data_IF_265870492584
#
_entry.id   IF_265870492584
#
_cell.length_a   1.000
_cell.length_b   1.000
_cell.length_c   1.000
_cell.angle_alpha   90.00
_cell.angle_beta   90.00
_cell.angle_gamma   90.00
#
_symmetry.space_group_name_H-M   'P 1'
#
loop_
_entity.id
_entity.type
_entity.pdbx_description
1 polymer ?
#
# COMPACT_ATOMS: atom_id res chain seq x y z
N UNK A 1 -40.45 0.26 -11.41
CA UNK A 1 -39.06 -0.81 -11.13
C UNK A 1 -38.16 0.00 -12.27
N UNK A 2 -38.27 0.05 -13.39
CA UNK A 2 -37.35 0.48 -14.75
C UNK A 2 -36.56 1.96 -14.35
N UNK A 3 -37.51 2.56 -13.58
CA UNK A 3 -37.18 3.63 -14.02
C UNK A 3 -35.92 4.50 -12.74
N UNK A 4 -36.19 3.53 -11.34
CA UNK A 4 -35.12 3.78 -10.57
C UNK A 4 -33.42 3.47 -10.84
N UNK A 5 -33.85 2.17 -11.54
CA UNK A 5 -32.83 1.45 -12.06
C UNK A 5 -31.80 2.41 -12.94
N UNK A 6 -32.65 3.10 -13.90
CA UNK A 6 -31.96 4.38 -15.02
C UNK A 6 -31.68 5.33 -14.37
N UNK A 7 -32.51 5.79 -12.88
CA UNK A 7 -31.79 6.73 -12.71
C UNK A 7 -30.37 6.59 -12.01
N UNK A 8 -29.97 5.60 -11.23
CA UNK A 8 -28.69 4.92 -10.30
C UNK A 8 -28.00 4.83 -11.05
N UNK A 9 -28.24 4.46 -12.67
CA UNK A 9 -26.97 4.58 -13.45
C UNK A 9 -27.01 5.82 -13.58
N UNK A 10 -27.33 6.68 -13.96
CA UNK A 10 -27.58 8.00 -14.46
C UNK A 10 -26.51 9.32 -13.68
N UNK A 11 -26.65 8.99 -12.25
CA UNK A 11 -25.59 9.71 -11.49
C UNK A 11 -24.55 8.84 -11.30
N UNK A 12 -24.18 7.78 -11.85
CA UNK A 12 -22.91 7.10 -11.99
C UNK A 12 -21.88 7.56 -12.60
N UNK A 13 -20.59 8.03 -11.94
CA UNK A 13 -19.10 8.47 -12.24
C UNK A 13 -18.59 7.57 -13.58
N UNK A 14 -18.26 7.69 -14.26
CA UNK A 14 -17.30 6.80 -15.50
C UNK A 14 -15.96 6.39 -14.76
N UNK A 15 -16.21 4.80 -14.94
CA UNK A 15 -14.38 4.48 -14.46
C UNK A 15 -13.16 5.54 -14.76
N UNK A 16 -13.26 6.30 -16.08
CA UNK A 16 -12.22 7.09 -16.37
C UNK A 16 -12.51 8.21 -15.08
N UNK A 17 -13.09 8.34 -14.47
CA UNK A 17 -13.37 9.98 -13.90
C UNK A 17 -12.73 9.08 -12.37
N UNK A 18 -13.39 7.73 -12.28
CA UNK A 18 -13.10 6.80 -10.80
C UNK A 18 -11.15 6.78 -11.03
N UNK A 19 -10.66 6.41 -11.89
CA UNK A 19 -9.56 6.53 -11.94
C UNK A 19 -8.55 7.70 -11.71
N UNK A 20 -9.57 8.93 -12.29
CA UNK A 20 -8.38 10.10 -11.88
C UNK A 20 -8.83 10.57 -10.30
N UNK A 21 -9.61 10.29 -9.77
CA UNK A 21 -10.24 10.31 -8.38
C UNK A 21 -9.20 9.45 -7.62
N UNK A 22 -8.83 8.25 -7.65
CA UNK A 22 -7.89 7.19 -7.44
C UNK A 22 -6.47 7.47 -7.62
N UNK A 23 -5.99 8.38 -8.77
CA UNK A 23 -4.68 8.28 -8.79
C UNK A 23 -4.01 9.99 -8.08
N UNK A 24 -5.23 10.68 -7.99
CA UNK A 24 -5.07 12.08 -7.12
C UNK A 24 -5.04 11.76 -5.15
N UNK A 25 -5.85 10.56 -4.65
CA UNK A 25 -6.01 9.97 -3.66
C UNK A 25 -4.68 9.59 -3.70
N UNK A 26 -3.79 8.47 -4.61
CA UNK A 26 -2.73 7.93 -4.41
C UNK A 26 -1.63 8.63 -4.20
N UNK A 27 -1.48 9.88 -5.01
CA UNK A 27 -0.46 11.09 -5.10
C UNK A 27 -0.30 11.85 -3.75
N UNK A 28 -1.62 12.49 -3.46
CA UNK A 28 -1.74 12.91 -2.43
C UNK A 28 -0.73 12.39 -1.04
N UNK A 29 -1.34 10.73 -1.06
CA UNK A 29 -0.92 10.29 0.45
C UNK A 29 0.36 9.77 0.41
N UNK A 30 0.84 9.83 -0.98
CA UNK A 30 2.25 9.34 -0.99
C UNK A 30 3.19 10.90 -0.83
N UNK A 31 2.85 11.88 -0.90
CA UNK A 31 3.16 12.67 -0.68
C UNK A 31 3.29 13.26 0.75
N UNK A 32 2.48 12.93 1.50
CA UNK A 32 2.34 13.02 2.76
C UNK A 32 3.00 12.28 4.01
N UNK A 33 3.09 10.39 2.96
CA UNK A 33 3.44 9.35 3.98
C UNK A 33 4.76 9.41 3.09
N UNK A 34 5.27 9.80 2.31
CA UNK A 34 6.90 9.43 2.18
C UNK A 34 7.89 10.38 2.73
N UNK A 35 7.95 11.00 3.74
CA UNK A 35 8.71 11.70 4.38
C UNK A 35 9.16 10.90 6.08
N UNK A 36 7.52 10.40 6.57
CA UNK A 36 7.37 9.27 7.54
C UNK A 36 8.25 8.04 6.77
N UNK A 37 8.48 7.39 5.79
CA UNK A 37 9.13 6.43 5.82
C UNK A 37 10.07 6.48 5.07
N UNK A 38 11.03 7.74 4.68
CA UNK A 38 12.46 8.07 4.72
C UNK A 38 12.42 8.11 5.66
N UNK A 39 12.00 9.09 6.89
CA UNK A 39 12.53 9.00 8.24
C UNK A 39 12.44 7.49 9.13
N UNK A 40 11.47 6.76 9.24
CA UNK A 40 11.69 5.55 9.61
C UNK A 40 12.65 4.44 9.00
N UNK A 41 13.36 4.77 7.87
CA UNK A 41 13.97 3.61 6.93
C UNK A 41 15.22 4.34 7.97
N UNK A 42 15.65 5.53 8.00
CA UNK A 42 16.90 5.88 8.66
C UNK A 42 16.98 5.71 9.84
N UNK A 43 16.12 5.81 10.50
CA UNK A 43 16.25 5.39 12.04
C UNK A 43 16.40 3.63 11.94
N UNK A 44 15.85 2.93 10.91
CA UNK A 44 15.72 1.37 11.20
C UNK A 44 17.62 1.05 10.59
N UNK A 45 17.63 1.99 9.53
CA UNK A 45 19.23 1.48 9.19
C UNK A 45 20.42 1.81 10.33
N UNK A 46 19.97 3.00 11.29
CA UNK A 46 20.88 2.90 12.68
C UNK A 46 21.03 1.94 13.26
N UNK A 47 20.01 1.44 13.91
CA UNK A 47 19.83 0.08 14.63
C UNK A 47 20.29 -1.05 13.97
N UNK A 48 20.48 -1.67 12.49
CA UNK A 48 21.29 -2.81 11.90
C UNK A 48 22.41 -1.94 11.59
N UNK A 49 23.82 -1.44 12.19
CA UNK A 49 24.73 -1.31 11.49
C UNK A 49 25.57 -2.63 10.68
N UNK A 50 25.24 -1.95 9.36
CA UNK A 50 26.10 -2.81 8.94
C UNK A 50 27.45 -3.41 8.87
N UNK A 51 27.32 -4.77 9.02
CA UNK A 51 28.45 -5.39 8.77
C UNK A 51 29.95 -4.51 8.34
N UNK A 52 30.81 -4.66 8.73
CA UNK A 52 31.90 -3.41 8.60
C UNK A 52 32.69 -4.17 7.36
N UNK A 53 32.66 -3.07 6.45
CA UNK A 53 32.66 -2.83 4.75
C UNK A 53 31.74 -2.71 4.25
N UNK A 54 30.05 -2.20 4.54
CA UNK A 54 29.32 -1.87 3.48
C UNK A 54 29.05 -0.84 4.16
N UNK A 55 28.89 0.24 3.03
CA UNK A 55 27.61 1.67 3.31
C UNK A 55 26.98 1.70 2.63
N UNK A 56 25.90 3.01 2.90
CA UNK A 56 24.53 2.91 1.77
C UNK A 56 24.76 4.51 1.75
N UNK A 57 24.31 4.94 0.50
CA UNK A 57 24.28 6.44 0.06
C UNK A 57 22.68 6.50 -0.07
N UNK A 58 21.78 7.25 0.22
CA UNK A 58 20.73 7.48 -0.12
C UNK A 58 20.97 8.42 -1.22
N UNK A 59 20.71 8.55 -2.60
CA UNK A 59 20.29 8.92 -3.95
C UNK A 59 18.93 8.31 -4.07
N UNK A 60 18.32 9.51 -4.37
CA UNK A 60 16.38 9.18 -5.35
C UNK A 60 15.59 8.00 -4.40
N UNK A 61 16.21 7.88 -3.72
CA UNK A 61 15.19 7.16 -2.54
C UNK A 61 14.88 5.67 -3.06
N UNK A 62 15.73 4.78 -3.66
CA UNK A 62 15.94 3.49 -3.78
C UNK A 62 17.17 3.45 -2.73
N UNK A 63 17.30 2.21 -2.06
CA UNK A 63 18.29 2.14 -1.04
C UNK A 63 19.40 1.76 -1.90
N UNK A 64 20.59 2.77 -2.13
CA UNK A 64 21.75 2.01 -3.00
C UNK A 64 22.54 2.00 -2.08
N UNK A 65 23.13 0.70 -2.16
CA UNK A 65 24.49 0.32 -1.60
C UNK A 65 25.59 0.89 -1.93
N UNK A 66 26.24 1.84 -1.23
CA UNK A 66 27.99 1.69 -1.53
C UNK A 66 28.63 0.95 -0.91
N UNK A 67 29.90 0.58 -1.60
CA UNK A 67 31.14 -0.06 -1.64
C UNK A 67 31.77 0.80 -1.10
N UNK A 68 32.20 0.31 0.69
CA UNK A 68 33.48 1.07 0.85
C UNK A 68 35.30 0.44 0.65
N UNK A 69 35.57 0.97 -0.13
CA UNK A 69 37.11 0.36 -0.56
C UNK A 69 37.96 0.16 0.67
N UNK A 70 37.68 -1.13 1.00
CA UNK A 70 38.43 -1.83 1.68
C UNK A 70 39.81 -1.64 2.03
N UNK A 71 40.33 -0.20 1.60
CA UNK A 71 41.69 -0.19 1.38
C UNK A 71 42.33 1.64 1.92
N UNK A 72 42.33 1.62 3.05
CA UNK A 72 43.40 2.39 3.87
C UNK A 72 43.55 3.91 3.72
N UNK A 73 43.41 4.32 2.35
CA UNK A 73 44.00 5.72 1.85
C UNK A 73 43.06 6.43 1.35
N UNK A 74 41.80 7.03 1.05
CA UNK A 74 41.35 7.91 0.38
C UNK A 74 40.02 8.46 1.65
N UNK A 75 39.94 9.33 1.72
CA UNK A 75 39.12 10.41 2.87
C UNK A 75 37.69 9.67 2.55
N UNK A 76 37.28 9.18 3.23
CA UNK A 76 35.73 8.87 3.38
C UNK A 76 34.83 9.99 2.84
N UNK A 77 33.79 9.50 1.79
CA UNK A 77 33.48 10.52 0.90
C UNK A 77 32.00 10.58 1.70
N UNK A 78 31.90 10.12 2.34
CA UNK A 78 30.31 9.67 3.45
C UNK A 78 30.59 10.28 4.66
N UNK A 79 30.08 11.57 5.37
CA UNK A 79 30.05 11.67 7.26
C UNK A 79 29.09 10.71 7.43
N UNK A 80 29.60 9.30 8.34
CA UNK A 80 28.53 8.54 9.32
C UNK A 80 27.00 9.59 9.40
N UNK A 81 25.95 9.23 9.61
CA UNK A 81 25.12 10.01 10.00
C UNK A 81 25.10 10.00 11.66
N UNK A 82 25.00 10.96 12.15
CA UNK A 82 24.99 11.11 13.84
C UNK A 82 23.75 10.19 13.96
N UNK A 83 24.35 9.73 15.48
CA UNK A 83 23.00 8.84 16.07
C UNK A 83 21.64 9.44 16.22
N UNK A 84 20.68 9.41 15.71
CA UNK A 84 19.17 9.66 15.92
C UNK A 84 18.81 9.18 17.22
N UNK A 85 18.34 9.88 18.26
CA UNK A 85 17.70 9.98 19.26
C UNK A 85 16.14 9.73 18.99
N UNK A 86 15.64 9.69 18.31
CA UNK A 86 14.42 9.85 17.85
C UNK A 86 13.46 10.31 16.40
N UNK A 87 12.33 10.18 16.20
CA UNK A 87 11.79 10.83 14.52
C UNK A 87 11.43 11.93 14.55
N UNK A 88 11.70 12.89 15.27
CA UNK A 88 11.60 14.63 15.31
C UNK A 88 13.00 14.86 15.42
N UNK A 89 14.13 14.00 15.86
CA UNK A 89 15.80 14.51 15.84
C UNK A 89 16.16 14.24 14.37
N UNK A 90 15.51 12.58 14.07
CA UNK A 90 15.86 12.28 12.95
C UNK A 90 15.59 13.64 11.36
N UNK A 91 14.13 13.91 11.72
CA UNK A 91 13.78 14.79 10.70
C UNK A 91 13.93 15.87 10.52
N UNK A 92 15.07 16.36 11.51
CA UNK A 92 15.73 18.05 11.92
C UNK A 92 17.06 17.61 11.10
N UNK A 93 17.62 16.59 11.76
CA UNK A 93 19.02 16.15 11.46
C UNK A 93 18.91 16.10 9.91
N UNK A 94 17.89 15.63 9.28
CA UNK A 94 17.77 15.19 7.89
C UNK A 94 17.82 16.58 7.00
N UNK A 95 16.91 17.17 7.41
CA UNK A 95 16.28 18.24 6.63
C UNK A 95 17.68 19.32 6.95
N UNK A 96 18.33 19.53 7.57
CA UNK A 96 19.34 20.47 8.31
C UNK A 96 20.96 19.81 7.20
N UNK A 97 20.96 18.65 7.11
CA UNK A 97 22.30 17.93 7.05
C UNK A 97 21.90 17.32 5.16
N UNK A 98 20.52 16.96 4.57
CA UNK A 98 20.16 16.80 3.35
C UNK A 98 19.56 17.57 2.84
N UNK A 99 19.06 18.51 3.28
CA UNK A 99 17.80 19.17 2.81
C UNK A 99 16.50 18.98 2.55
N UNK A 100 15.35 19.64 2.48
CA UNK A 100 14.08 19.57 2.94
C UNK A 100 13.75 18.20 2.05
N UNK A 101 14.26 18.45 0.64
CA UNK A 101 14.07 17.56 -1.06
C UNK A 101 14.56 16.86 -0.74
N UNK A 102 15.03 15.82 0.22
CA UNK A 102 15.64 14.68 0.77
C UNK A 102 14.32 13.47 1.40
N UNK A 103 13.51 14.28 1.92
CA UNK A 103 12.43 13.76 2.38
C UNK A 103 11.45 12.90 1.35
N UNK A 104 11.34 13.31 0.30
CA UNK A 104 11.15 12.64 -0.72
C UNK A 104 11.45 11.68 -2.07
N UNK A 105 13.30 12.11 -1.29
CA UNK A 105 13.59 10.94 -2.74
C UNK A 105 13.33 9.92 -3.39
N UNK A 106 12.73 9.48 -2.51
CA UNK A 106 12.30 7.81 -2.76
C UNK A 106 10.88 8.10 -3.24
N UNK A 107 9.86 9.31 -4.02
CA UNK A 107 8.83 9.66 -4.13
C UNK A 107 8.60 8.95 -6.00
N UNK A 108 9.48 9.34 -7.02
CA UNK A 108 8.86 8.83 -8.14
C UNK A 108 8.98 7.40 -8.28
N UNK A 109 10.02 6.25 -7.85
CA UNK A 109 9.95 5.04 -7.99
C UNK A 109 8.68 4.72 -7.32
N UNK A 110 8.27 5.20 -6.25
CA UNK A 110 6.86 5.17 -5.36
C UNK A 110 5.99 5.52 -6.15
N UNK A 111 6.00 6.47 -6.75
CA UNK A 111 4.46 6.73 -7.96
C UNK A 111 4.31 5.84 -9.26
N UNK A 112 5.11 5.56 -9.55
CA UNK A 112 5.04 4.42 -10.73
C UNK A 112 4.66 2.95 -10.10
N UNK A 113 5.09 2.94 -9.19
CA UNK A 113 4.12 1.32 -8.60
C UNK A 113 2.99 1.87 -7.82
N UNK A 114 2.60 3.08 -7.34
CA UNK A 114 1.77 3.16 -6.22
C UNK A 114 0.44 3.36 -6.78
N UNK A 115 0.38 4.49 -8.03
CA UNK A 115 -0.57 5.13 -8.62
C UNK A 115 -1.51 3.63 -9.79
N UNK A 116 -0.71 3.17 -10.54
CA UNK A 116 -1.29 2.02 -11.45
C UNK A 116 -1.83 0.79 -10.05
N UNK A 117 -1.57 0.44 -8.87
CA UNK A 117 -1.92 -0.25 -7.93
C UNK A 117 -2.89 0.54 -7.07
N UNK A 118 -2.89 1.63 -7.27
CA UNK A 118 -3.97 1.58 -5.98
C UNK A 118 -5.37 2.31 -7.26
N UNK A 119 -5.31 2.45 -8.37
CA UNK A 119 -6.58 2.79 -9.37
C UNK A 119 -7.20 1.40 -10.07
N UNK A 120 -6.07 0.44 -10.40
CA UNK A 120 -6.86 -0.89 -10.09
C UNK A 120 -7.48 -1.28 -9.29
N UNK A 121 -7.66 -1.05 -7.81
CA UNK A 121 -7.79 -1.76 -6.92
C UNK A 121 -8.96 -1.10 -6.71
N UNK A 122 -9.35 0.35 -6.61
CA UNK A 122 -10.34 1.41 -6.29
C UNK A 122 -11.28 1.29 -7.42
N UNK A 123 -11.06 0.79 -8.63
CA UNK A 123 -11.81 0.84 -9.91
C UNK A 123 -12.55 -0.08 -9.40
N UNK A 124 -11.98 -1.59 -9.85
CA UNK A 124 -12.05 -2.74 -9.50
C UNK A 124 -13.00 -3.10 -8.11
N UNK A 125 -12.49 -2.35 -7.22
CA UNK A 125 -13.56 -2.63 -6.20
C UNK A 125 -14.93 -1.89 -6.29
N UNK A 126 -14.97 -0.66 -6.81
CA UNK A 126 -16.08 0.18 -7.04
C UNK A 126 -17.09 -0.82 -7.94
N UNK A 127 -16.98 -1.07 -8.91
CA UNK A 127 -17.54 -1.86 -10.23
C UNK A 127 -17.75 -3.02 -9.55
N UNK A 128 -16.92 -4.15 -8.73
CA UNK A 128 -17.73 -4.92 -7.79
C UNK A 128 -18.50 -4.65 -6.89
N UNK A 129 -18.50 -4.30 -5.98
CA UNK A 129 -19.15 -3.55 -5.02
C UNK A 129 -20.73 -3.00 -6.06
N UNK A 130 -20.56 -2.60 -6.97
CA UNK A 130 -21.86 -2.35 -7.22
C UNK A 130 -22.12 -3.04 -7.96
N UNK A 131 -21.98 -4.19 -8.84
CA UNK A 131 -22.23 -5.51 -8.96
C UNK A 131 -22.91 -6.90 -8.16
N UNK A 132 -21.96 -6.82 -7.14
CA UNK A 132 -22.61 -7.41 -6.02
C UNK A 132 -24.00 -6.89 -5.40
N UNK A 133 -24.39 -5.31 -5.14
CA UNK A 133 -24.96 -4.98 -4.38
C UNK A 133 -26.15 -5.06 -5.09
N UNK A 134 -26.02 -5.41 -6.39
CA UNK A 134 -27.13 -5.43 -7.13
C UNK A 134 -27.46 -6.82 -7.13
N UNK A 135 -26.85 -8.00 -7.05
CA UNK A 135 -26.67 -9.56 -7.18
C UNK A 135 -27.58 -9.80 -5.69
N UNK A 136 -26.81 -9.36 -4.17
CA UNK A 136 -27.08 -9.88 -3.17
C UNK A 136 -28.39 -9.65 -2.62
N UNK A 137 -29.18 -8.51 -3.15
CA UNK A 137 -30.38 -8.30 -2.15
C UNK A 137 -30.10 -7.92 -0.39
N UNK A 138 -31.15 -8.60 0.05
CA UNK A 138 -30.78 -8.59 1.83
C UNK A 138 -29.23 -8.55 1.99
N UNK A 139 -28.64 -9.23 1.56
CA UNK A 139 -27.13 -9.48 1.93
C UNK A 139 -26.35 -8.38 1.55
N UNK A 140 -26.45 -7.17 1.26
CA UNK A 140 -26.01 -6.38 0.76
C UNK A 140 -25.04 -5.76 1.21
N UNK A 141 -25.31 -6.02 2.81
CA UNK A 141 -24.16 -5.40 3.84
C UNK A 141 -22.54 -6.32 3.84
N UNK A 142 -22.74 -7.51 3.28
CA UNK A 142 -21.48 -8.26 3.41
C UNK A 142 -20.58 -7.60 1.86
N UNK A 143 -21.61 -7.24 0.46
CA UNK A 143 -20.78 -6.71 -0.73
C UNK A 143 -19.86 -6.10 -0.19
N UNK A 144 -19.68 -5.12 0.79
CA UNK A 144 -18.44 -4.13 0.35
C UNK A 144 -17.11 -5.62 0.77
N UNK A 145 -17.52 -5.97 1.84
CA UNK A 145 -16.48 -7.25 2.53
C UNK A 145 -15.77 -8.13 1.35
N UNK A 146 -16.79 -8.19 0.40
CA UNK A 146 -16.60 -9.61 -0.57
C UNK A 146 -16.18 -8.85 -1.83
N UNK A 147 -16.41 -7.82 -2.28
CA UNK A 147 -16.07 -6.54 -3.07
C UNK A 147 -14.47 -6.27 -2.77
N UNK A 148 -14.49 -5.58 -1.27
CA UNK A 148 -12.79 -5.77 -1.36
C UNK A 148 -11.61 -6.89 -1.20
N UNK A 149 -12.17 -7.89 -0.55
CA UNK A 149 -11.65 -8.85 -1.29
C UNK A 149 -10.98 -9.72 -2.22
N UNK A 150 -11.94 -9.78 -3.15
CA UNK A 150 -11.73 -9.98 -4.47
C UNK A 150 -11.14 -9.16 -5.24
N UNK A 151 -11.20 -7.87 -5.43
CA UNK A 151 -10.92 -6.64 -5.55
C UNK A 151 -9.17 -6.86 -5.24
N UNK A 152 -8.92 -6.78 -3.95
CA UNK A 152 -7.24 -7.36 -3.58
C UNK A 152 -7.03 -8.49 -4.28
N UNK A 153 -7.39 -9.27 -4.31
CA UNK A 153 -6.66 -10.33 -4.98
C UNK A 153 -6.48 -10.51 -6.63
N UNK A 154 -7.47 -9.64 -7.11
CA UNK A 154 -6.95 -9.45 -8.42
C UNK A 154 -6.50 -8.48 -8.75
N UNK A 155 -6.04 -7.07 -7.86
CA UNK A 155 -5.10 -6.17 -7.99
C UNK A 155 -3.71 -6.91 -7.70
N UNK A 156 -3.53 -7.25 -6.56
CA UNK A 156 -2.23 -7.83 -5.92
C UNK A 156 -1.79 -8.61 -6.99
N UNK A 157 -2.39 -9.77 -7.87
CA UNK A 157 -2.01 -10.60 -8.97
C UNK A 157 -1.41 -9.79 -10.28
N UNK A 158 -2.15 -8.94 -10.41
CA UNK A 158 -2.24 -8.17 -11.32
C UNK A 158 -0.50 -7.52 -11.32
N UNK A 159 -0.17 -6.83 -10.46
CA UNK A 159 0.80 -5.91 -9.86
C UNK A 159 1.85 -6.66 -9.53
N UNK A 160 2.10 -8.01 -8.53
CA UNK A 160 2.63 -9.08 -8.24
C UNK A 160 4.06 -9.10 -8.66
N UNK A 161 4.23 -8.90 -10.57
CA UNK A 161 5.74 -8.67 -11.12
C UNK A 161 6.09 -7.89 -10.98
N UNK A 162 5.37 -6.35 -11.15
CA UNK A 162 6.11 -5.23 -10.73
C UNK A 162 6.88 -4.98 -9.63
N UNK A 163 6.48 -5.36 -8.50
CA UNK A 163 6.09 -5.45 -7.02
C UNK A 163 7.81 -5.83 -7.02
N UNK A 164 8.04 -7.02 -7.87
CA UNK A 164 9.03 -8.17 -7.77
C UNK A 164 10.33 -7.78 -8.76
N UNK A 165 10.00 -7.20 -9.94
CA UNK A 165 11.03 -6.08 -10.25
C UNK A 165 11.45 -4.78 -9.36
N UNK A 166 10.53 -4.55 -8.78
CA UNK A 166 11.16 -3.31 -8.02
C UNK A 166 11.62 -3.82 -6.72
N UNK A 167 11.20 -4.53 -5.95
CA UNK A 167 11.72 -5.21 -5.10
C UNK A 167 13.30 -5.46 -5.39
N UNK A 168 13.86 -6.12 -6.12
CA UNK A 168 14.82 -6.77 -6.94
C UNK A 168 15.69 -5.50 -7.22
N UNK A 169 15.59 -4.69 -7.68
CA UNK A 169 15.98 -3.53 -7.88
C UNK A 169 16.35 -2.66 -6.84
N UNK A 170 15.47 -2.93 -5.76
CA UNK A 170 15.83 -2.30 -4.68
C UNK A 170 16.92 -3.37 -3.26
N UNK A 171 17.00 -4.37 -3.61
CA UNK A 171 18.07 -5.19 -2.98
C UNK A 171 19.21 -5.21 -4.19
N UNK A 172 19.32 -4.96 -5.32
CA UNK A 172 20.82 -5.12 -5.66
C UNK A 172 20.64 -4.28 -6.24
N UNK A 173 21.92 -3.64 -6.58
CA UNK A 173 22.66 -2.44 -7.64
C UNK A 173 22.08 -2.93 -8.79
N UNK A 174 21.54 -3.41 -10.04
CA UNK A 174 21.57 -4.47 -11.32
C UNK A 174 20.87 -3.32 -12.13
N UNK A 175 21.80 -3.13 -13.22
CA UNK A 175 21.51 -2.76 -14.58
C UNK A 175 19.87 -3.11 -15.06
N UNK A 176 19.59 -2.39 -15.54
CA UNK A 176 18.20 -2.82 -16.06
C UNK A 176 18.16 -4.03 -17.39
N UNK A 177 19.52 -4.32 -18.04
CA UNK A 177 19.84 -5.50 -18.85
C UNK A 177 20.26 -6.46 -18.05
N UNK A 178 20.99 -6.32 -16.79
CA UNK A 178 20.99 -7.37 -15.56
C UNK A 178 19.81 -7.99 -15.57
N UNK A 179 18.90 -6.76 -14.88
CA UNK A 179 17.46 -7.68 -14.15
C UNK A 179 16.59 -8.41 -15.28
N UNK A 180 16.90 -7.59 -16.49
CA UNK A 180 16.06 -8.33 -17.40
C UNK A 180 16.71 -9.85 -17.85
N UNK A 181 17.78 -10.00 -17.72
CA UNK A 181 18.64 -11.21 -17.77
C UNK A 181 17.95 -12.18 -16.90
N UNK A 182 18.44 -11.87 -15.56
CA UNK A 182 17.36 -12.49 -14.32
C UNK A 182 16.70 -12.88 -14.45
N UNK A 183 15.33 -12.02 -14.89
CA UNK A 183 13.77 -12.49 -15.05
C UNK A 183 13.85 -13.32 -16.15
N UNK A 184 14.71 -13.42 -17.18
CA UNK A 184 14.25 -14.44 -18.31
C UNK A 184 15.16 -15.22 -18.11
N UNK A 185 15.89 -15.58 -17.00
CA UNK A 185 16.32 -16.82 -16.79
C UNK A 185 15.78 -17.57 -15.36
N UNK A 186 15.23 -16.93 -14.35
CA UNK A 186 14.14 -17.04 -13.52
C UNK A 186 12.91 -17.94 -14.42
N UNK A 187 12.33 -17.19 -15.56
CA UNK A 187 10.91 -17.42 -16.41
C UNK A 187 11.52 -18.91 -17.26
N UNK A 188 12.90 -19.00 -17.74
CA UNK A 188 13.34 -20.19 -18.44
C UNK A 188 13.12 -21.63 -17.49
N UNK A 189 14.47 -21.34 -15.75
CA UNK A 189 14.19 -22.24 -14.98
C UNK A 189 12.97 -22.67 -14.26
N UNK A 190 11.83 -21.51 -13.58
CA UNK A 190 11.05 -21.90 -12.93
C UNK A 190 9.73 -21.86 -13.26
N UNK A 191 9.35 -21.15 -14.86
CA UNK A 191 8.00 -20.89 -15.68
C UNK A 191 7.84 -19.70 -15.22
N UNK A 192 6.67 -19.04 -15.71
CA UNK A 192 5.86 -17.76 -15.61
C UNK A 192 5.81 -17.82 -14.64
N UNK A 193 5.66 -18.97 -13.59
CA UNK A 193 4.97 -18.73 -11.90
C UNK A 193 6.02 -18.18 -11.29
N UNK A 194 7.29 -18.06 -11.45
CA UNK A 194 8.31 -17.47 -11.01
C UNK A 194 8.13 -15.94 -10.66
N UNK A 195 7.63 -15.01 -11.52
CA UNK A 195 7.21 -13.42 -11.41
C UNK A 195 5.70 -13.42 -10.52
N UNK A 196 5.38 -14.60 -9.56
CA UNK A 196 4.34 -14.50 -9.03
C UNK A 196 5.14 -14.93 -7.29
N UNK A 197 6.19 -14.95 -7.55
CA UNK A 197 6.84 -15.34 -5.81
C UNK A 197 7.10 -14.70 -4.90
N UNK A 198 5.99 -14.83 -4.23
CA UNK A 198 6.05 -13.80 -2.85
C UNK A 198 4.73 -13.19 -2.89
N UNK A 199 3.64 -13.65 -3.55
CA UNK A 199 2.27 -13.74 -3.96
C UNK A 199 1.16 -13.90 -2.52
N UNK A 200 1.38 -15.14 -2.54
CA UNK A 200 1.12 -15.73 -1.09
C UNK A 200 1.00 -14.79 0.12
N UNK A 201 2.27 -14.74 0.62
CA UNK A 201 2.44 -13.65 1.75
C UNK A 201 1.67 -12.36 1.67
N UNK A 202 1.46 -12.12 0.48
CA UNK A 202 0.57 -10.56 0.24
C UNK A 202 -0.55 -10.84 0.43
N UNK A 203 -1.25 -11.40 -0.36
CA UNK A 203 -2.18 -11.69 -0.66
C UNK A 203 -2.88 -12.18 1.39
N UNK A 204 -1.94 -13.44 1.60
CA UNK A 204 -2.54 -13.64 3.44
C UNK A 204 -2.55 -11.91 4.19
N UNK A 205 -2.03 -11.29 3.91
CA UNK A 205 -2.19 -9.57 4.83
C UNK A 205 -2.95 -8.92 4.32
N UNK A 206 -2.64 -8.58 3.02
CA UNK A 206 -3.49 -7.72 2.03
C UNK A 206 -5.16 -7.99 2.20
N UNK A 207 -5.09 -9.16 2.10
CA UNK A 207 -6.79 -9.71 1.85
C UNK A 207 -8.09 -9.32 2.68
N UNK A 208 -7.36 -9.69 4.12
CA UNK A 208 -7.84 -10.02 5.24
C UNK A 208 -8.25 -8.31 5.62
N UNK A 209 -6.77 -7.35 5.33
CA UNK A 209 -6.87 -5.85 5.44
C UNK A 209 -7.86 -5.20 4.45
N UNK A 210 -8.15 -5.31 3.38
CA UNK A 210 -8.96 -5.15 2.38
C UNK A 210 -10.12 -5.34 2.75
N UNK A 211 -10.83 -6.34 2.88
CA UNK A 211 -12.05 -7.12 3.27
C UNK A 211 -12.29 -6.30 4.55
N UNK A 212 -11.61 -6.02 5.58
CA UNK A 212 -12.14 -5.57 6.98
C UNK A 212 -12.14 -4.07 6.65
N UNK A 213 -10.90 -3.43 5.87
CA UNK A 213 -11.31 -1.95 5.86
C UNK A 213 -12.18 -1.57 5.05
N UNK A 214 -13.13 -2.15 3.85
CA UNK A 214 -14.00 -1.60 3.36
C UNK A 214 -15.29 -2.14 3.91
N UNK A 215 -15.69 -3.23 4.66
CA UNK A 215 -17.02 -3.49 4.97
C UNK A 215 -16.88 -2.53 6.54
N UNK A 216 -15.56 -2.34 6.98
CA UNK A 216 -16.57 -0.90 8.19
C UNK A 216 -16.36 0.42 7.81
N UNK A 217 -15.29 0.86 6.70
CA UNK A 217 -15.35 1.98 6.20
C UNK A 217 -17.32 2.55 5.88
N UNK A 218 -17.57 0.98 4.49
CA UNK A 218 -18.88 1.72 3.93
C UNK A 218 -20.03 1.43 5.42
N UNK A 219 -19.54 0.84 6.39
CA UNK A 219 -20.79 1.03 7.63
C UNK A 219 -20.55 2.63 8.63
N UNK A 220 -18.82 2.63 8.36
CA UNK A 220 -18.58 3.68 9.40
C UNK A 220 -19.41 5.18 8.53
N UNK A 221 -19.12 5.08 7.18
CA UNK A 221 -19.39 6.43 6.30
C UNK A 221 -21.17 6.37 6.51
N UNK A 222 -21.61 5.29 6.14
CA UNK A 222 -23.31 5.12 6.63
C UNK A 222 -23.81 5.26 7.68
N UNK A 223 -23.51 5.06 8.56
CA UNK A 223 -23.59 5.69 9.96
C UNK A 223 -23.24 7.11 10.16
N UNK A 224 -21.83 7.74 9.99
CA UNK A 224 -21.96 9.37 10.17
C UNK A 224 -22.86 9.81 9.30
N UNK A 225 -22.86 9.27 7.50
CA UNK A 225 -24.01 10.22 6.89
C UNK A 225 -25.63 10.43 7.42
N UNK A 226 -25.72 9.38 7.90
CA UNK A 226 -27.07 9.35 8.81
C UNK A 226 -27.38 10.21 9.77
N UNK A 227 -26.33 10.37 11.22
CA UNK A 227 -26.02 11.16 12.01
C UNK A 227 -25.90 12.61 11.58
N UNK A 228 -25.13 12.97 10.43
CA UNK A 228 -25.28 14.27 10.32
C UNK A 228 -26.17 14.92 8.85
N UNK A 229 -26.97 14.05 8.81
CA UNK A 229 -28.37 14.28 7.64
C UNK A 229 -27.93 14.66 6.45
N UNK A 230 -26.22 14.12 5.76
CA UNK A 230 -25.72 14.17 4.90
C UNK A 230 -26.07 13.07 3.49
N UNK A 231 -27.01 13.40 2.52
CA UNK A 231 -26.96 12.09 1.85
C UNK A 231 -25.63 11.37 0.90
N UNK A 232 -24.44 12.50 0.79
CA UNK A 232 -23.26 12.16 0.47
C UNK A 232 -22.31 12.53 1.54
N UNK A 233 -20.88 11.59 1.50
CA UNK A 233 -20.41 11.31 2.09
C UNK A 233 -19.19 12.95 2.32
N UNK A 234 -19.46 13.64 3.23
CA UNK A 234 -17.82 15.03 2.91
C UNK A 234 -16.58 14.26 3.19
N UNK A 235 -15.57 15.46 3.04
CA UNK A 235 -14.24 15.04 3.29
C UNK A 235 -14.14 14.78 4.51
N UNK A 236 -14.60 15.37 5.74
CA UNK A 236 -14.46 15.14 7.16
C UNK A 236 -15.26 13.41 7.62
N UNK A 237 -15.95 13.40 7.03
CA UNK A 237 -17.27 11.69 7.10
C UNK A 237 -16.21 10.56 6.83
N UNK A 238 -15.47 10.82 5.27
CA UNK A 238 -14.75 10.00 4.49
C UNK A 238 -13.53 10.14 5.45
N UNK A 239 -12.55 10.71 5.59
CA UNK A 239 -11.60 10.77 6.17
C UNK A 239 -11.64 10.24 7.61
N UNK A 240 -12.65 10.59 8.76
CA UNK A 240 -12.60 9.82 9.73
C UNK A 240 -13.09 8.20 9.84
N UNK A 241 -14.01 7.83 8.99
CA UNK A 241 -14.45 6.61 8.68
C UNK A 241 -13.23 5.48 7.67
N UNK A 242 -12.60 6.64 7.20
CA UNK A 242 -10.75 6.05 6.37
C UNK A 242 -10.27 5.47 7.39
N UNK A 243 -10.22 6.43 8.37
CA UNK A 243 -8.77 6.56 9.62
C UNK A 243 -9.28 5.36 10.58
N UNK A 244 -10.08 5.21 11.12
CA UNK A 244 -11.60 3.96 11.78
C UNK A 244 -11.04 3.42 11.65
N UNK A 245 -11.79 2.41 10.23
CA UNK A 245 -11.65 1.39 9.39
C UNK A 245 -10.17 0.68 9.01
N UNK A 246 -9.44 2.07 8.49
CA UNK A 246 -7.99 1.44 8.38
C UNK A 246 -7.38 1.19 10.07
N UNK A 247 -7.72 1.45 11.39
CA UNK A 247 -7.36 1.24 11.90
C UNK A 247 -7.83 0.00 12.69
N UNK A 248 -9.02 0.10 12.65
CA UNK A 248 -9.27 -1.85 12.78
C UNK A 248 -8.85 -2.79 12.07
N UNK A 249 -8.52 -2.43 10.69
CA UNK A 249 -8.52 -3.22 10.16
C UNK A 249 -6.77 -3.71 10.13
N UNK A 250 -6.28 -2.61 10.77
CA UNK A 250 -4.66 -2.79 10.77
C UNK A 250 -4.30 -3.76 11.80
N UNK A 251 -5.21 -3.75 13.51
CA UNK A 251 -5.19 -4.60 14.43
C UNK A 251 -5.75 -5.92 14.05
N UNK A 252 -6.92 -6.55 13.54
CA UNK A 252 -7.11 -7.53 13.06
C UNK A 252 -6.00 -8.13 12.09
N UNK A 253 -5.42 -7.37 11.51
CA UNK A 253 -4.78 -8.55 10.50
C UNK A 253 -3.25 -7.87 11.23
N UNK A 254 -2.81 -7.82 12.32
CA UNK A 254 -1.31 -7.69 12.99
C UNK A 254 -0.79 -8.83 13.14
N UNK A 255 -1.40 -10.30 13.21
CA UNK A 255 -0.84 -11.39 13.56
C UNK A 255 -0.17 -11.74 11.81
N UNK A 256 -0.85 -11.85 11.19
CA UNK A 256 -0.36 -12.14 9.53
C UNK A 256 0.50 -11.34 9.06
N UNK A 257 0.48 -9.77 9.49
CA UNK A 257 1.94 -9.10 9.17
C UNK A 257 3.04 -9.48 10.31
N UNK A 258 2.81 -9.66 11.61
CA UNK A 258 4.46 -10.22 12.43
C UNK A 258 4.62 -11.35 12.03
N UNK A 259 3.64 -12.61 11.30
CA UNK A 259 3.96 -13.72 10.59
C UNK A 259 5.11 -13.55 9.23
N UNK A 260 4.62 -12.77 8.63
CA UNK A 260 4.91 -12.35 7.11
C UNK A 260 6.35 -11.91 7.64
N UNK A 261 6.38 -10.65 8.20
CA UNK A 261 7.88 -10.50 8.86
C UNK A 261 8.87 -10.79 9.27
N UNK A 262 8.63 -11.94 10.07
CA UNK A 262 9.40 -12.79 10.77
C UNK A 262 9.77 -13.94 9.73
N UNK A 263 8.83 -14.30 8.47
CA UNK A 263 9.47 -15.08 7.57
C UNK A 263 10.15 -14.67 6.56
N UNK A 264 10.41 -13.46 6.28
CA UNK A 264 11.00 -12.69 5.62
C UNK A 264 12.28 -12.05 5.90
N UNK A 265 12.51 -12.17 7.44
CA UNK A 265 13.53 -12.22 8.00
C UNK A 265 14.56 -13.84 8.08
N UNK A 266 13.69 -14.81 8.38
CA UNK A 266 14.34 -15.81 8.67
C UNK A 266 14.88 -16.26 7.12
N UNK A 267 14.23 -16.12 5.93
CA UNK A 267 14.71 -16.05 4.78
C UNK A 267 15.83 -15.23 4.48
N UNK A 268 16.31 -13.77 4.64
CA UNK A 268 17.24 -13.18 4.42
C UNK A 268 18.39 -13.72 5.09
N UNK A 269 18.35 -14.28 6.02
CA UNK A 269 19.42 -14.55 7.06
C UNK A 269 20.20 -16.07 6.48
N UNK A 270 19.35 -16.97 6.07
CA UNK A 270 19.32 -18.38 5.35
C UNK A 270 20.23 -18.18 4.36
N UNK A 271 19.55 -16.78 3.77
CA UNK A 271 20.46 -16.41 2.12
C UNK A 271 21.44 -15.88 2.40
N UNK A 272 21.74 -15.09 3.45
CA UNK A 272 23.30 -14.58 3.44
C UNK A 272 23.99 -15.86 4.42
N UNK A 273 23.32 -16.78 4.86
CA UNK A 273 24.82 -17.52 5.49
C UNK A 273 24.67 -18.60 4.49
N UNK A 274 24.41 -18.49 3.40
CA UNK A 274 24.63 -20.10 2.15
C UNK A 274 23.81 -21.18 2.13
N UNK A 275 23.49 -21.35 3.25
CA UNK A 275 23.10 -22.31 3.91
C UNK A 275 21.78 -22.96 2.90
N UNK A 276 21.70 -23.48 1.79
CA UNK A 276 20.90 -24.03 1.13
C UNK A 276 20.55 -25.65 2.24
N UNK A 277 19.27 -24.75 2.66
CA UNK A 277 18.57 -26.26 3.42
C UNK A 277 17.20 -25.94 2.72
N UNK A 278 16.83 -27.14 2.19
CA UNK A 278 15.57 -27.31 1.49
C UNK A 278 14.58 -27.74 2.10
N UNK A 279 14.18 -26.88 3.26
CA UNK A 279 13.46 -27.01 4.44
C UNK A 279 12.58 -25.92 4.88
N UNK A 280 12.49 -24.69 3.52
CA UNK A 280 11.42 -23.36 4.49
C UNK A 280 9.72 -23.16 4.06
N UNK A 281 9.57 -24.52 3.98
CA UNK A 281 8.52 -24.55 3.82
C UNK A 281 7.63 -24.77 5.02
N UNK A 282 7.85 -23.66 6.59
CA UNK A 282 7.05 -24.32 7.46
C UNK A 282 6.03 -23.24 6.77
N UNK A 283 5.00 -23.98 7.63
CA UNK A 283 3.45 -23.51 7.37
C UNK A 283 3.30 -21.97 7.89
N UNK A 284 2.47 -21.55 7.60
CA UNK A 284 2.05 -19.74 8.16
C UNK A 284 1.82 -19.91 9.58
N UNK A 285 0.66 -21.46 10.11
CA UNK A 285 0.01 -21.81 11.32
C UNK A 285 1.40 -22.38 12.10
N UNK A 286 2.41 -22.80 11.57
CA UNK A 286 4.02 -23.49 12.16
C UNK A 286 4.32 -22.12 13.08
N UNK A 287 4.51 -21.05 11.91
CA UNK A 287 5.43 -19.82 12.54
C UNK A 287 4.53 -19.34 13.56
N UNK A 288 3.18 -19.36 13.25
CA UNK A 288 2.24 -18.44 13.94
C UNK A 288 2.20 -18.94 15.21
N UNK A 289 2.25 -20.64 15.44
CA UNK A 289 2.46 -21.62 16.85
C UNK A 289 3.59 -21.47 17.44
N UNK A 290 4.77 -20.98 16.80
CA UNK A 290 6.25 -20.63 17.47
C UNK A 290 6.00 -19.41 18.20
N UNK A 291 5.65 -18.47 17.19
CA UNK A 291 5.87 -16.77 17.83
C UNK A 291 5.38 -16.97 19.41
N UNK A 292 3.93 -17.40 19.27
CA UNK A 292 2.67 -18.22 20.66
C UNK A 292 3.98 -18.45 21.48
N UNK A 293 4.43 -19.73 21.35
CA UNK A 293 5.37 -20.60 21.85
C UNK A 293 6.84 -19.63 22.94
N UNK A 294 7.08 -18.59 21.62
CA UNK A 294 8.45 -17.84 22.71
C UNK A 294 8.02 -16.91 23.34
N UNK A 295 7.22 -15.90 22.39
CA UNK A 295 6.72 -14.68 23.16
C UNK A 295 5.47 -14.25 23.71
N UNK A 296 4.50 -15.28 23.53
CA UNK A 296 2.97 -15.47 23.83
C UNK A 296 2.43 -14.35 22.97
N UNK A 297 1.05 -14.70 23.26
CA UNK A 297 0.12 -14.14 22.07
C UNK A 297 0.60 -12.52 21.87
N UNK A 298 0.91 -11.80 23.06
CA UNK A 298 1.92 -9.99 22.63
C UNK A 298 2.71 -10.33 21.62
N UNK A 299 3.67 -11.27 21.26
CA UNK A 299 4.35 -11.37 20.16
C UNK A 299 3.85 -11.07 18.87
N UNK A 300 2.33 -11.84 18.36
CA UNK A 300 1.81 -11.55 17.59
C UNK A 300 1.33 -9.95 16.91
N UNK A 301 0.81 -9.11 18.53
CA UNK A 301 0.79 -7.60 18.27
C UNK A 301 2.31 -6.95 18.04
N UNK A 302 3.38 -7.39 18.23
CA UNK A 302 4.23 -6.52 18.46
C UNK A 302 4.37 -5.30 17.29
N UNK A 303 4.63 -4.15 17.63
CA UNK A 303 5.17 -3.38 16.78
C UNK A 303 3.60 -2.58 16.10
N UNK A 304 2.02 -2.67 16.62
CA UNK A 304 0.92 -2.04 16.47
C UNK A 304 1.33 -0.58 16.55
N UNK A 305 1.72 0.23 17.25
CA UNK A 305 1.55 1.62 17.55
C UNK A 305 2.62 2.12 15.98
N UNK A 306 3.38 1.41 15.79
CA UNK A 306 4.39 2.28 14.26
C UNK A 306 3.50 1.77 13.37
N UNK A 307 2.66 0.82 12.97
CA UNK A 307 1.82 0.87 12.30
C UNK A 307 0.03 1.43 12.35
N UNK A 308 -0.22 1.63 13.20
CA UNK A 308 -1.56 2.24 13.27
C UNK A 308 -1.20 4.09 13.42
N UNK A 309 0.01 4.31 13.57
CA UNK A 309 0.29 5.84 13.35
C UNK A 309 0.77 5.99 12.00
N UNK A 310 0.80 4.96 11.13
CA UNK A 310 1.52 4.93 9.68
C UNK A 310 0.16 4.99 8.97
N UNK A 311 -0.65 3.53 9.46
CA UNK A 311 -1.86 3.04 8.73
C UNK A 311 -2.77 4.11 8.46
N UNK A 312 -3.35 4.65 9.41
CA UNK A 312 -4.61 5.51 10.82
C UNK A 312 -4.47 6.99 9.32
N UNK A 313 -3.32 7.61 8.98
CA UNK A 313 -3.29 8.18 8.33
C UNK A 313 -3.60 8.20 7.24
N UNK A 314 -2.33 7.37 6.13
CA UNK A 314 -2.61 6.80 5.02
C UNK A 314 -3.98 6.61 4.21
N UNK A 315 -4.88 5.87 5.25
CA UNK A 315 -5.93 5.40 4.72
C UNK A 315 -6.98 6.80 4.67
N UNK A 316 -6.66 7.67 6.05
CA UNK A 316 -7.75 8.87 6.10
C UNK A 316 -7.63 9.50 4.54
N UNK A 317 -6.29 9.70 4.63
CA UNK A 317 -6.22 10.87 3.07
C UNK A 317 -6.54 10.12 1.82
N UNK A 318 -6.16 8.86 1.46
CA UNK A 318 -5.98 8.36 0.38
C UNK A 318 -8.15 8.22 0.22
N UNK A 319 -8.96 8.02 1.04
CA UNK A 319 -10.29 7.47 0.97
C UNK A 319 -10.97 8.76 0.87
N UNK A 320 -10.42 9.72 1.93
CA UNK A 320 -11.00 11.45 2.04
C UNK A 320 -10.55 12.25 0.27
N UNK A 321 -9.67 11.96 -0.12
CA UNK A 321 -9.22 12.58 -1.43
C UNK A 321 -9.92 11.73 -2.79
N UNK A 322 -10.08 10.70 -2.85
CA UNK A 322 -11.11 9.56 -3.34
C UNK A 322 -12.11 9.70 -3.25
N UNK A 323 -13.00 10.00 -2.64
CA UNK A 323 -14.52 10.13 -2.33
C UNK A 323 -14.47 12.02 -2.44
N UNK A 324 -14.09 12.85 -2.44
CA UNK A 324 -14.00 14.36 -3.08
C UNK A 324 -14.15 14.07 -4.39
N UNK A 325 -13.16 13.47 -4.66
CA UNK A 325 -13.03 13.52 -6.22
C UNK A 325 -14.14 12.94 -6.89
N UNK A 326 -14.70 11.90 -6.38
CA UNK A 326 -16.42 11.44 -6.49
C UNK A 326 -16.75 12.34 -6.51
N UNK A 327 -17.33 13.03 -5.68
CA UNK A 327 -18.34 13.98 -5.30
C UNK A 327 -18.20 15.37 -6.19
N UNK A 328 -17.30 15.57 -6.72
CA UNK A 328 -16.57 16.48 -7.62
C UNK A 328 -16.74 16.28 -9.26
N UNK A 329 -16.86 15.46 -9.42
CA UNK A 329 -17.12 14.22 -10.87
C UNK A 329 -18.50 14.06 -11.11
N UNK A 330 -19.21 14.11 -9.96
CA UNK A 330 -21.03 13.69 -9.83
C UNK A 330 -21.49 15.09 -10.38
N UNK A 331 -20.87 16.05 -9.68
CA UNK A 331 -21.24 17.58 -9.58
C UNK A 331 -21.33 17.99 -10.61
N UNK A 332 -20.18 17.82 -11.74
CA UNK A 332 -19.74 18.51 -12.87
C UNK A 332 -20.53 17.00 -13.76
N UNK A 333 -20.91 16.22 -13.95
CA UNK A 333 -21.46 15.74 -14.84
C UNK A 333 -23.02 15.64 -14.97
N UNK A 334 -23.79 16.20 -13.34
CA UNK A 334 -24.98 16.93 -13.37
C UNK A 334 -25.14 18.09 -13.94
N UNK A 335 -23.92 19.00 -13.65
CA UNK A 335 -24.15 20.43 -14.74
C UNK A 335 -24.16 20.10 -15.68
N UNK A 336 -23.30 19.59 -16.31
CA UNK A 336 -23.04 19.39 -18.04
C UNK A 336 -24.33 18.95 -18.71
N UNK A 337 -25.22 18.15 -17.84
CA UNK A 337 -26.33 17.45 -18.13
C UNK A 337 -27.50 18.44 -18.52
N UNK A 338 -27.95 19.73 -17.70
CA UNK A 338 -29.17 20.39 -18.22
C UNK A 338 -29.48 20.88 -19.92
N UNK A 339 -28.37 20.67 -20.84
CA UNK A 339 -28.26 20.98 -22.14
C UNK A 339 -28.87 19.96 -22.97
N UNK A 340 -28.34 18.53 -22.57
CA UNK A 340 -29.05 17.68 -23.47
C UNK A 340 -30.56 17.26 -23.57
N UNK A 341 -31.23 17.65 -22.77
CA UNK A 341 -32.98 17.48 -22.53
C UNK A 341 -33.30 18.31 -23.21
N UNK A 342 -32.53 19.42 -23.58
CA UNK A 342 -33.45 20.82 -24.48
C UNK A 342 -33.39 20.31 -25.67
N UNK A 343 -32.54 19.58 -26.44
CA UNK A 343 -32.60 19.55 -28.04
C UNK A 343 -33.68 18.25 -28.38
N UNK A 344 -33.88 17.01 -27.49
CA UNK A 344 -34.66 16.28 -27.40
C UNK A 344 -35.96 16.57 -27.40
N UNK A 345 -37.26 17.64 -27.28
CA UNK A 345 -37.67 17.56 -27.35
C UNK A 345 -38.47 18.67 -28.61
N UNK A 346 -37.91 19.22 -29.31
CA UNK A 346 -38.47 19.55 -30.78
C UNK A 346 -38.20 18.82 -31.91
N UNK A 347 -38.84 17.66 -32.29
CA UNK A 347 -39.58 17.27 -33.47
C UNK A 347 -40.35 15.90 -32.83
#
# INVERSE_FOLDING_TARGET
MTSQTFQANMDSITPVQQMVASCSGALLTSLFVTPLDVIKIRLQAQRSPLYKGKCFVYCNGLMDHICVCENGNVKAWYKPQGHFNGTLDAFIKIVRMEGIKSLWSGLPPTLVMAVPATVIYFTSYDQLCAALRHRMGERSDLAPLLAGAIARVGSATLISPLELIRTKLQSERQSYRELSAVIRSAVHTEGWLALWRGLGPTLLRDVPFSAMYWYNYEKGKAWLCHYNKTTEPTFSIAFISGAVSGSIASIVTLPFDVVKTRRQVELGELQARKLVSSQASCSTYTVMKRIVAESGIQGLFAGFMPRLIKVAPACAIMISTYEFGKAFFRKQNQKDRPVLTLHTTNT
#
